data_IF_320730783145
#
_entry.id   IF_320730783145
#
_cell.length_a   1.000
_cell.length_b   1.000
_cell.length_c   1.000
_cell.angle_alpha   90.00
_cell.angle_beta   90.00
_cell.angle_gamma   90.00
#
_symmetry.space_group_name_H-M   'P 1'
#
loop_
_entity.id
_entity.type
_entity.pdbx_description
1 polymer ?
#
# COMPACT_ATOMS: atom_id res chain seq x y z
N UNK A 1 -30.16 -2.83 -2.32
CA UNK A 1 -29.22 -4.17 -2.31
C UNK A 1 -27.84 -3.93 -1.77
N UNK A 2 -26.97 -3.55 -2.48
CA UNK A 2 -25.59 -3.91 -2.79
C UNK A 2 -25.06 -3.30 -1.28
N UNK A 3 -25.67 -2.51 -0.57
CA UNK A 3 -24.71 -2.29 1.09
C UNK A 3 -24.63 -3.98 1.94
N UNK A 4 -25.82 -5.18 1.69
CA UNK A 4 -25.90 -6.29 2.55
C UNK A 4 -24.79 -7.22 2.32
N UNK A 5 -24.32 -7.29 1.46
CA UNK A 5 -23.42 -8.28 0.73
C UNK A 5 -21.69 -8.43 0.86
N UNK A 6 -21.31 -6.99 1.16
CA UNK A 6 -20.22 -6.75 1.89
C UNK A 6 -19.98 -7.49 3.31
N UNK A 7 -18.38 -8.21 3.14
CA UNK A 7 -17.95 -8.54 4.40
C UNK A 7 -18.20 -7.65 5.78
N UNK A 8 -17.31 -6.16 4.94
CA UNK A 8 -17.74 -5.63 6.05
C UNK A 8 -18.76 -4.81 6.79
N UNK A 9 -19.83 -4.75 6.21
CA UNK A 9 -21.62 -4.58 6.55
C UNK A 9 -21.25 -5.73 7.59
N UNK A 10 -21.07 -7.23 7.01
CA UNK A 10 -21.15 -8.33 8.39
C UNK A 10 -20.58 -7.93 9.76
N UNK A 11 -19.13 -7.54 9.38
CA UNK A 11 -18.07 -7.02 10.71
C UNK A 11 -18.77 -6.07 11.33
N UNK A 12 -19.16 -5.17 11.04
CA UNK A 12 -19.37 -4.06 11.63
C UNK A 12 -21.58 -4.06 12.30
N UNK A 13 -22.16 -5.31 11.32
CA UNK A 13 -23.53 -5.34 12.08
C UNK A 13 -23.60 -6.26 13.57
N UNK A 14 -22.33 -7.37 13.44
CA UNK A 14 -21.91 -7.94 14.41
C UNK A 14 -21.49 -7.28 15.36
N UNK A 15 -20.20 -6.34 15.20
CA UNK A 15 -19.63 -5.68 16.18
C UNK A 15 -20.92 -4.66 17.11
N UNK A 16 -21.53 -4.20 16.09
CA UNK A 16 -23.09 -3.72 16.63
C UNK A 16 -24.00 -4.09 17.22
N UNK A 17 -23.90 -5.76 17.16
CA UNK A 17 -25.11 -6.51 17.85
C UNK A 17 -24.44 -7.16 19.09
N UNK A 18 -22.75 -7.04 18.90
CA UNK A 18 -22.20 -7.83 20.45
C UNK A 18 -22.48 -6.14 21.37
N UNK A 19 -22.53 -4.68 20.67
CA UNK A 19 -22.60 -3.94 21.73
C UNK A 19 -23.92 -3.76 22.09
N UNK A 20 -24.68 -4.15 21.64
CA UNK A 20 -25.88 -4.18 21.66
C UNK A 20 -26.48 -5.25 22.99
N UNK A 21 -25.90 -6.56 22.22
CA UNK A 21 -26.29 -7.82 23.28
C UNK A 21 -25.51 -7.27 24.64
N UNK A 22 -24.47 -6.61 24.96
CA UNK A 22 -23.50 -6.25 26.43
C UNK A 22 -24.57 -5.36 26.80
N UNK A 23 -25.19 -4.43 26.34
CA UNK A 23 -25.87 -3.55 26.74
C UNK A 23 -27.38 -4.23 27.25
N UNK A 24 -27.89 -5.01 26.59
CA UNK A 24 -29.24 -5.96 26.85
C UNK A 24 -28.90 -6.56 28.04
N UNK A 25 -27.64 -7.11 28.61
CA UNK A 25 -27.31 -7.74 29.64
C UNK A 25 -26.74 -7.19 30.61
N UNK A 26 -26.73 -6.10 30.49
CA UNK A 26 -25.89 -5.03 31.79
C UNK A 26 -26.73 -4.10 32.19
N UNK A 27 -27.94 -3.51 31.66
CA UNK A 27 -28.85 -2.87 32.39
C UNK A 27 -28.64 -1.45 31.93
N UNK A 28 -27.33 -1.16 31.44
CA UNK A 28 -26.66 0.56 31.65
C UNK A 28 -27.09 1.06 30.57
N UNK A 29 -27.42 2.68 30.66
CA UNK A 29 -28.46 3.38 29.69
C UNK A 29 -26.86 3.61 28.55
N UNK A 30 -27.79 3.17 27.01
CA UNK A 30 -26.95 3.29 25.97
C UNK A 30 -25.92 4.42 26.29
N UNK A 31 -26.32 5.75 26.32
CA UNK A 31 -25.78 7.07 26.56
C UNK A 31 -24.24 7.07 27.19
N UNK A 32 -24.08 6.18 28.12
CA UNK A 32 -23.47 5.86 28.97
C UNK A 32 -21.81 5.19 28.34
N UNK A 33 -22.48 4.57 27.25
CA UNK A 33 -21.99 3.63 26.44
C UNK A 33 -21.09 3.95 25.25
N UNK A 34 -20.65 5.21 25.07
CA UNK A 34 -20.05 5.91 24.27
C UNK A 34 -18.74 5.87 24.97
N UNK A 35 -18.41 5.04 26.59
CA UNK A 35 -17.05 4.60 27.15
C UNK A 35 -16.55 3.59 26.62
N UNK A 36 -17.36 2.88 25.85
CA UNK A 36 -17.37 1.46 25.49
C UNK A 36 -16.19 0.77 24.79
N UNK A 37 -15.23 -0.12 25.49
CA UNK A 37 -13.70 -0.52 24.53
C UNK A 37 -13.77 -0.86 23.68
N UNK A 38 -14.83 -1.42 22.56
CA UNK A 38 -14.80 -1.59 21.63
C UNK A 38 -15.09 -0.28 20.55
N UNK A 39 -16.09 0.40 21.11
CA UNK A 39 -15.71 1.90 20.08
C UNK A 39 -14.58 2.77 20.30
N UNK A 40 -14.17 2.56 21.90
CA UNK A 40 -13.15 3.61 22.07
C UNK A 40 -11.51 3.05 21.84
N UNK A 41 -11.66 1.73 21.15
CA UNK A 41 -10.07 1.03 20.92
C UNK A 41 -9.31 2.01 19.87
N UNK A 42 -7.88 2.20 20.59
CA UNK A 42 -6.82 2.82 20.19
C UNK A 42 -6.21 2.26 18.83
N UNK A 43 -5.82 2.62 18.08
CA UNK A 43 -5.23 2.49 16.59
C UNK A 43 -3.93 1.63 17.32
N UNK A 44 -2.81 1.01 17.11
CA UNK A 44 -1.78 0.61 17.16
C UNK A 44 -1.18 1.50 16.53
N UNK A 45 -0.26 2.37 16.88
CA UNK A 45 0.10 3.29 16.11
C UNK A 45 1.89 2.71 15.23
N UNK A 46 2.26 1.79 15.96
CA UNK A 46 2.85 0.84 14.86
C UNK A 46 2.23 0.18 13.71
N UNK A 47 1.35 -0.19 13.59
CA UNK A 47 0.39 -1.17 12.52
C UNK A 47 -0.09 0.49 11.43
N UNK A 48 -0.46 2.02 12.50
CA UNK A 48 -0.64 3.29 11.75
C UNK A 48 1.05 3.43 10.69
N UNK A 49 1.99 3.48 11.05
CA UNK A 49 3.35 3.87 10.59
C UNK A 49 3.74 2.75 9.79
N UNK A 50 3.37 1.47 9.99
CA UNK A 50 3.95 0.05 8.98
C UNK A 50 3.17 0.38 7.84
N UNK A 51 1.41 0.35 8.17
CA UNK A 51 0.73 0.78 6.74
C UNK A 51 0.75 2.33 5.82
N UNK A 52 1.22 3.43 6.33
CA UNK A 52 1.92 4.69 5.70
C UNK A 52 2.91 3.95 5.33
N UNK A 53 3.77 3.67 5.64
CA UNK A 53 4.99 2.96 4.72
C UNK A 53 5.06 2.30 3.77
N UNK A 54 4.14 1.28 3.97
CA UNK A 54 3.78 0.60 2.52
C UNK A 54 2.96 1.38 1.57
N UNK A 55 1.75 2.59 1.84
CA UNK A 55 1.23 3.05 1.03
C UNK A 55 2.28 4.63 0.91
N UNK A 56 3.73 4.78 0.57
CA UNK A 56 4.48 5.51 0.43
C UNK A 56 4.99 4.79 -0.63
N UNK A 57 5.26 3.62 -1.46
CA UNK A 57 5.74 3.07 -2.31
C UNK A 57 5.24 3.83 -3.80
N UNK A 58 4.12 3.33 -3.99
CA UNK A 58 3.34 3.44 -5.15
C UNK A 58 3.79 4.85 -6.05
N UNK A 59 3.50 6.09 -5.46
CA UNK A 59 4.28 7.30 -5.91
C UNK A 59 5.56 7.29 -6.40
N UNK A 60 6.45 6.35 -5.92
CA UNK A 60 7.66 6.72 -6.25
C UNK A 60 8.21 5.85 -7.46
N UNK A 61 7.34 4.96 -7.74
CA UNK A 61 7.30 4.22 -9.51
C UNK A 61 6.62 4.94 -10.07
N UNK A 62 5.52 5.69 -9.86
CA UNK A 62 4.89 6.44 -11.25
C UNK A 62 5.04 7.39 -11.64
N UNK A 63 6.77 7.73 -11.62
CA UNK A 63 6.99 9.13 -12.24
C UNK A 63 8.32 9.02 -12.80
N UNK A 64 8.32 9.40 -14.27
CA UNK A 64 8.97 8.99 -15.30
C UNK A 64 8.52 10.35 -16.27
N UNK A 65 9.48 10.87 -16.94
CA UNK A 65 8.95 12.11 -17.75
C UNK A 65 8.74 11.81 -19.25
N UNK A 66 7.86 11.93 -19.83
CA UNK A 66 7.36 12.09 -21.51
C UNK A 66 6.67 13.30 -22.06
N UNK A 67 6.22 13.56 -23.13
CA UNK A 67 5.87 14.84 -23.21
C UNK A 67 4.11 14.79 -23.19
N UNK A 68 3.45 15.24 -23.19
CA UNK A 68 2.41 15.59 -23.41
C UNK A 68 1.50 15.21 -24.27
N UNK A 69 2.01 14.75 -25.33
CA UNK A 69 1.54 14.28 -26.33
C UNK A 69 2.01 12.73 -26.96
N UNK A 70 2.93 12.26 -26.35
CA UNK A 70 3.63 10.94 -26.37
C UNK A 70 2.52 10.17 -25.15
N UNK A 71 2.35 11.01 -24.07
CA UNK A 71 1.64 10.53 -22.72
C UNK A 71 0.26 9.66 -23.08
N UNK A 72 -0.28 10.62 -23.96
CA UNK A 72 -1.77 9.55 -24.11
C UNK A 72 -1.75 8.17 -24.44
N UNK A 73 -1.02 8.08 -25.73
CA UNK A 73 -1.20 6.67 -26.45
C UNK A 73 0.02 5.69 -25.23
N UNK A 74 0.87 6.12 -24.59
CA UNK A 74 1.80 6.00 -23.83
C UNK A 74 1.07 4.85 -22.53
N UNK A 75 0.23 6.11 -21.35
CA UNK A 75 -0.69 5.57 -20.69
C UNK A 75 -1.31 4.83 -20.87
N UNK A 76 -2.19 4.53 -22.31
CA UNK A 76 -2.98 3.45 -22.26
C UNK A 76 -2.41 2.01 -22.30
N UNK A 77 -1.19 2.16 -23.30
CA UNK A 77 -0.43 1.02 -23.18
C UNK A 77 -0.01 0.22 -21.76
N UNK A 78 0.24 1.24 -21.08
CA UNK A 78 0.72 1.52 -19.65
C UNK A 78 -0.17 0.83 -18.68
N UNK A 79 -1.42 1.09 -18.76
CA UNK A 79 -2.89 0.50 -18.05
C UNK A 79 -3.16 -0.58 -18.38
N UNK A 80 -3.09 -0.75 -19.49
CA UNK A 80 -3.68 -2.19 -20.44
C UNK A 80 -2.37 -3.13 -19.55
N UNK A 81 -0.94 -2.81 -19.63
CA UNK A 81 -0.24 -3.59 -18.67
C UNK A 81 -0.44 -4.04 -17.31
N UNK A 82 -0.95 -2.64 -16.69
CA UNK A 82 -1.26 -2.45 -15.13
C UNK A 82 -2.43 -3.66 -14.77
N UNK A 83 -3.62 -3.40 -15.87
CA UNK A 83 -4.73 -4.23 -15.68
C UNK A 83 -4.04 -5.83 -15.38
N UNK A 84 -3.71 -6.36 -16.72
CA UNK A 84 -2.91 -7.24 -16.95
C UNK A 84 -2.16 -7.97 -16.22
N UNK A 85 -1.51 -7.20 -15.19
CA UNK A 85 -0.63 -7.39 -14.06
C UNK A 85 -1.16 -7.54 -12.61
N UNK A 86 -2.56 -6.86 -12.38
CA UNK A 86 -3.58 -6.76 -11.49
C UNK A 86 -4.12 -8.14 -11.60
N UNK A 87 -4.74 -8.37 -12.58
CA UNK A 87 -5.27 -9.96 -12.83
C UNK A 87 -4.28 -10.79 -12.51
N UNK A 88 -3.42 -10.58 -13.03
CA UNK A 88 -2.71 -12.14 -13.15
C UNK A 88 -2.26 -12.07 -11.07
N UNK A 89 -2.04 -10.96 -10.43
CA UNK A 89 -1.91 -10.64 -9.08
C UNK A 89 -3.36 -11.39 -8.51
N UNK A 90 -3.99 -11.11 -8.90
CA UNK A 90 -5.25 -11.17 -8.09
C UNK A 90 -5.57 -12.69 -8.49
N UNK A 91 -5.23 -13.74 -9.36
CA UNK A 91 -5.15 -14.88 -9.52
C UNK A 91 -4.03 -15.28 -8.55
N UNK A 92 -2.81 -15.26 -8.77
CA UNK A 92 -1.64 -16.01 -7.62
C UNK A 92 -2.83 -15.56 -6.27
N UNK A 93 -3.29 -14.70 -6.08
CA UNK A 93 -3.60 -14.39 -4.59
C UNK A 93 -4.40 -15.59 -4.44
N UNK A 94 -5.15 -16.32 -5.37
CA UNK A 94 -5.92 -17.35 -4.92
C UNK A 94 -5.15 -18.82 -4.45
N UNK A 95 -3.69 -18.93 -4.91
CA UNK A 95 -2.83 -19.72 -5.00
C UNK A 95 -1.73 -19.89 -4.12
N UNK A 96 -1.56 -18.76 -3.67
CA UNK A 96 -0.32 -17.79 -3.00
C UNK A 96 -0.66 -16.87 -1.87
N UNK A 97 -0.32 -17.17 -0.73
CA UNK A 97 -0.76 -15.97 0.55
C UNK A 97 -0.14 -14.82 -0.01
N UNK A 98 -1.22 -13.90 0.23
CA UNK A 98 -0.98 -12.41 -0.43
C UNK A 98 0.31 -11.93 0.23
N UNK A 99 0.60 -12.36 1.64
CA UNK A 99 2.18 -11.41 1.82
C UNK A 99 3.35 -12.15 1.27
N UNK A 100 3.39 -13.38 0.96
CA UNK A 100 4.41 -14.08 0.29
C UNK A 100 4.73 -13.79 -1.02
N UNK A 101 3.41 -12.91 -1.89
CA UNK A 101 3.60 -12.15 -2.91
C UNK A 101 4.09 -10.97 -2.86
N UNK A 102 3.75 -10.44 -1.84
CA UNK A 102 4.20 -8.91 -1.42
C UNK A 102 5.76 -8.98 -1.00
N UNK A 103 6.05 -10.08 -0.55
CA UNK A 103 7.82 -10.49 -0.13
C UNK A 103 8.58 -10.91 -1.72
N UNK A 104 7.43 -11.38 -2.25
CA UNK A 104 8.66 -11.68 -3.85
C UNK A 104 9.13 -10.89 -4.68
N UNK A 105 8.20 -9.67 -4.56
CA UNK A 105 8.27 -7.86 -5.66
C UNK A 105 9.07 -7.39 -4.81
N UNK A 106 9.21 -7.12 -2.99
CA UNK A 106 10.60 -6.52 -2.71
C UNK A 106 11.55 -7.40 -2.88
N UNK A 107 11.71 -8.85 -3.00
CA UNK A 107 13.47 -9.30 -3.54
C UNK A 107 13.91 -8.93 -5.18
N UNK A 108 12.32 -9.37 -5.88
CA UNK A 108 12.71 -9.00 -7.41
C UNK A 108 13.20 -7.35 -7.10
N UNK A 109 13.07 -6.36 -6.76
CA UNK A 109 13.23 -4.91 -6.30
C UNK A 109 14.64 -4.78 -6.22
N UNK A 110 14.62 -5.60 -4.56
CA UNK A 110 16.50 -5.51 -4.46
C UNK A 110 17.26 -5.57 -5.42
N UNK A 111 16.75 -6.93 -6.26
CA UNK A 111 17.69 -7.46 -7.04
C UNK A 111 18.28 -6.45 -7.95
N UNK A 112 16.77 -5.88 -8.74
CA UNK A 112 17.03 -4.56 -9.29
C UNK A 112 17.71 -3.53 -9.20
N UNK A 113 17.73 -2.98 -7.91
CA UNK A 113 18.62 -1.93 -7.53
C UNK A 113 20.53 -2.45 -7.85
N UNK A 114 20.67 -3.46 -7.36
CA UNK A 114 22.06 -3.72 -7.29
C UNK A 114 22.04 -3.93 -8.99
N UNK A 115 21.10 -4.08 -10.11
CA UNK A 115 21.59 -3.84 -11.13
C UNK A 115 21.29 -2.29 -11.65
N UNK A 116 21.06 -1.74 -11.35
CA UNK A 116 20.59 -0.52 -11.66
C UNK A 116 21.42 1.10 -12.06
N UNK A 117 23.14 1.02 -11.43
CA UNK A 117 23.30 2.01 -11.88
C UNK A 117 24.60 1.46 -12.82
N UNK A 118 24.19 -0.31 -13.62
CA UNK A 118 25.15 -0.51 -15.17
C UNK A 118 23.61 0.40 -15.86
N UNK A 119 22.16 -0.16 -15.64
CA UNK A 119 21.14 0.13 -16.15
C UNK A 119 21.26 1.72 -17.11
N UNK A 120 21.38 2.06 -16.23
CA UNK A 120 21.13 3.68 -16.36
C UNK A 120 22.31 4.33 -16.82
N UNK A 121 23.82 4.29 -16.90
CA UNK A 121 25.16 4.43 -17.89
C UNK A 121 24.10 4.08 -19.47
N UNK A 122 23.32 3.58 -20.18
CA UNK A 122 23.27 3.68 -21.50
C UNK A 122 21.25 3.87 -21.40
N UNK A 123 20.79 4.93 -20.72
CA UNK A 123 19.06 4.83 -20.91
C UNK A 123 19.28 5.97 -22.05
N UNK A 124 18.09 4.79 -22.80
CA UNK A 124 17.49 5.52 -24.04
C UNK A 124 15.98 5.26 -23.39
N UNK A 125 15.17 6.12 -24.37
CA UNK A 125 13.34 6.36 -24.42
C UNK A 125 12.98 4.82 -24.46
N UNK A 126 13.80 3.32 -25.23
CA UNK A 126 12.95 2.98 -24.89
C UNK A 126 13.04 1.60 -23.57
N UNK A 127 14.50 1.79 -22.73
CA UNK A 127 14.95 1.46 -21.94
C UNK A 127 14.13 2.36 -20.30
N UNK A 128 13.81 3.34 -20.84
CA UNK A 128 12.66 4.22 -19.89
C UNK A 128 11.26 3.57 -19.97
N UNK A 129 10.52 2.96 -20.71
CA UNK A 129 9.60 2.35 -21.13
C UNK A 129 9.59 0.79 -20.31
N UNK A 130 11.14 0.19 -20.44
CA UNK A 130 11.11 -1.03 -19.85
C UNK A 130 11.11 -1.05 -18.14
N UNK A 131 11.70 -0.21 -17.44
CA UNK A 131 11.55 0.31 -16.22
C UNK A 131 10.79 0.53 -15.83
N UNK A 132 9.56 0.96 -16.72
CA UNK A 132 8.31 1.77 -16.42
C UNK A 132 7.32 0.40 -15.99
N UNK A 133 7.49 -0.46 -17.27
CA UNK A 133 7.03 -1.61 -17.37
C UNK A 133 7.00 -2.35 -15.97
N UNK A 134 8.28 -2.61 -16.07
CA UNK A 134 9.13 -3.67 -14.92
C UNK A 134 8.51 -3.01 -13.46
N UNK A 135 8.45 -1.66 -13.03
CA UNK A 135 7.92 -1.02 -11.97
C UNK A 135 6.32 -1.55 -11.81
N UNK A 136 5.83 -1.21 -12.92
CA UNK A 136 3.96 -1.43 -12.47
C UNK A 136 3.92 -2.98 -12.75
N UNK A 137 4.92 -4.02 -12.67
CA UNK A 137 4.50 -5.54 -12.86
C UNK A 137 4.98 -5.60 -11.14
N UNK A 138 6.17 -5.33 -10.85
CA UNK A 138 7.08 -5.70 -9.91
C UNK A 138 7.31 -5.13 -8.65
N UNK A 139 7.12 -3.95 -9.00
CA UNK A 139 7.49 -3.09 -7.59
C UNK A 139 6.47 -3.51 -6.43
N UNK A 140 7.14 -3.59 -5.34
CA UNK A 140 6.36 -3.56 -4.01
C UNK A 140 5.26 -2.43 -3.89
N UNK A 141 3.95 -2.71 -2.95
CA UNK A 141 2.97 -2.42 -2.90
C UNK A 141 2.05 -2.76 -1.87
N UNK A 142 0.49 -2.26 -1.75
CA UNK A 142 -0.12 -3.06 -0.81
C UNK A 142 -1.38 -4.04 -1.50
N UNK A 143 -1.30 -3.94 -2.79
CA UNK A 143 -1.91 -5.00 -3.29
C UNK A 143 -1.32 -6.50 -3.70
N UNK A 144 -1.61 -7.60 -3.31
CA UNK A 144 -3.05 -8.06 -3.24
C UNK A 144 -3.06 -7.84 -2.14
N UNK A 145 -2.67 -7.88 -0.88
CA UNK A 145 -2.81 -8.00 0.68
C UNK A 145 -3.62 -6.98 1.47
N UNK A 146 -4.62 -6.32 0.63
CA UNK A 146 -5.10 -4.83 0.97
C UNK A 146 -6.17 -4.84 2.35
N UNK A 147 -6.72 -6.29 1.78
CA UNK A 147 -7.94 -7.02 3.33
C UNK A 147 -7.15 -7.64 4.03
N UNK A 148 -5.89 -7.96 4.39
CA UNK A 148 -4.55 -8.38 5.68
C UNK A 148 -4.79 -7.44 5.97
N UNK A 149 -4.59 -6.04 5.61
CA UNK A 149 -3.97 -5.56 6.38
C UNK A 149 -4.88 -4.25 7.17
N UNK A 150 -5.98 -3.88 6.29
CA UNK A 150 -7.56 -3.79 7.16
C UNK A 150 -7.98 -4.40 7.76
N UNK A 151 -7.37 -5.88 7.98
CA UNK A 151 -7.87 -6.59 9.48
C UNK A 151 -8.00 -6.03 10.74
N UNK A 152 -6.43 -5.61 10.72
CA UNK A 152 -5.39 -5.31 12.11
C UNK A 152 -5.63 -3.57 12.15
N UNK A 153 -7.22 -2.94 11.71
CA UNK A 153 -7.71 -1.85 12.09
C UNK A 153 -8.93 -1.80 12.97
N UNK A 154 -9.23 -1.32 13.73
CA UNK A 154 -10.56 -1.52 14.39
C UNK A 154 -11.68 -1.28 13.26
N UNK A 155 -13.03 -2.18 13.49
CA UNK A 155 -13.69 -2.40 13.03
C UNK A 155 -14.99 -0.88 12.38
N UNK A 156 -14.75 0.04 13.91
CA UNK A 156 -15.51 1.18 13.69
C UNK A 156 -14.68 2.40 12.92
N UNK A 157 -13.40 2.27 12.94
CA UNK A 157 -12.32 3.27 12.66
C UNK A 157 -11.46 3.15 11.30
N UNK A 158 -11.66 1.54 11.05
CA UNK A 158 -10.76 1.42 9.78
C UNK A 158 -10.87 2.15 8.30
N UNK A 159 -12.22 2.30 7.96
CA UNK A 159 -12.01 3.17 6.68
C UNK A 159 -11.88 4.81 6.54
N UNK A 160 -11.94 5.45 8.28
CA UNK A 160 -11.22 6.49 8.37
C UNK A 160 -9.61 6.50 8.25
N UNK A 161 -8.89 5.70 8.98
CA UNK A 161 -7.88 5.46 9.18
C UNK A 161 -6.85 5.25 7.56
N UNK A 162 -7.52 3.89 7.44
CA UNK A 162 -7.10 3.59 5.82
C UNK A 162 -6.77 4.82 4.83
N UNK A 163 -7.91 5.43 4.73
CA UNK A 163 -8.27 6.50 4.03
C UNK A 163 -7.76 8.03 3.92
N UNK A 164 -7.48 8.13 5.07
CA UNK A 164 -6.27 8.77 5.61
C UNK A 164 -4.46 8.58 5.63
N UNK A 165 -4.45 7.82 5.91
CA UNK A 165 -3.33 7.50 5.56
C UNK A 165 -2.98 7.44 4.29
N UNK A 166 -4.07 7.06 2.81
CA UNK A 166 -3.63 6.93 1.56
C UNK A 166 -3.38 8.01 1.26
N UNK A 167 -4.58 9.29 1.77
CA UNK A 167 -4.44 10.47 1.21
C UNK A 167 -3.10 11.54 2.07
N UNK A 168 -2.16 10.97 2.86
CA UNK A 168 -1.34 11.88 3.77
C UNK A 168 -0.57 11.39 2.54
N UNK A 169 -0.18 9.83 2.31
CA UNK A 169 1.23 9.30 1.53
C UNK A 169 0.88 10.05 0.06
N UNK A 170 0.04 9.98 -0.53
CA UNK A 170 -0.57 11.01 -1.79
C UNK A 170 0.49 12.65 -1.23
N UNK A 171 -0.54 12.78 -0.82
CA UNK A 171 0.32 14.48 -0.48
C UNK A 171 1.78 15.04 0.10
N UNK A 172 2.59 13.91 1.14
CA UNK A 172 3.84 13.83 0.93
C UNK A 172 4.78 13.34 0.36
N UNK A 173 4.39 12.35 -0.67
CA UNK A 173 5.08 11.67 -1.67
C UNK A 173 5.21 12.42 -3.28
N UNK A 174 3.94 13.14 -3.49
CA UNK A 174 3.81 14.01 -4.80
C UNK A 174 4.92 15.03 -4.29
N UNK A 175 4.95 15.38 -3.30
CA UNK A 175 6.06 17.11 -2.67
C UNK A 175 7.35 16.27 -3.01
N UNK A 176 7.47 15.21 -2.17
CA UNK A 176 8.81 14.75 -2.42
C UNK A 176 9.22 14.18 -3.87
N UNK A 177 8.58 13.50 -4.86
CA UNK A 177 8.81 13.30 -5.79
C UNK A 177 8.83 14.54 -6.85
N UNK A 178 7.74 15.28 -7.03
CA UNK A 178 7.86 16.81 -7.94
C UNK A 178 8.94 17.73 -7.44
N UNK A 179 9.10 18.26 -6.59
CA UNK A 179 10.33 18.80 -5.38
C UNK A 179 11.69 18.69 -5.49
N UNK A 180 11.52 17.22 -4.38
CA UNK A 180 13.06 16.25 -3.94
C UNK A 180 13.47 15.77 -4.94
N UNK A 181 12.91 15.67 -5.95
CA UNK A 181 13.37 14.87 -7.47
C UNK A 181 14.68 15.44 -8.16
N UNK A 182 14.05 16.33 -8.38
CA UNK A 182 14.08 17.56 -9.37
C UNK A 182 15.61 17.67 -8.93
N UNK A 183 15.75 18.46 -8.20
CA UNK A 183 17.20 18.74 -7.36
C UNK A 183 17.80 17.77 -6.88
N UNK A 184 17.77 16.78 -6.43
CA UNK A 184 18.72 15.26 -6.36
C UNK A 184 18.65 14.69 -7.38
N UNK A 185 18.23 15.09 -8.60
CA UNK A 185 18.71 14.45 -10.02
C UNK A 185 19.94 15.27 -10.44
N UNK A 186 19.16 16.76 -10.42
CA UNK A 186 20.26 17.95 -10.66
C UNK A 186 22.12 17.68 -9.92
N UNK A 187 21.91 17.65 -8.32
CA UNK A 187 23.16 17.44 -7.53
C UNK A 187 23.77 15.79 -8.01
N UNK A 188 22.77 15.46 -8.00
CA UNK A 188 23.39 13.71 -8.07
C UNK A 188 23.40 12.54 -8.93
N UNK A 189 22.55 13.36 -10.14
CA UNK A 189 22.06 12.08 -11.31
C UNK A 189 21.21 11.16 -10.49
N UNK A 190 21.25 9.82 -11.64
CA UNK A 190 20.44 8.85 -10.84
C UNK A 190 20.81 8.48 -9.79
N UNK A 191 21.86 8.53 -8.93
CA UNK A 191 21.55 8.66 -7.40
C UNK A 191 21.16 9.27 -6.42
N UNK A 192 20.20 10.34 -6.86
CA UNK A 192 19.37 11.63 -6.54
C UNK A 192 17.82 10.62 -6.66
N UNK A 193 17.35 9.93 -7.66
CA UNK A 193 16.92 8.98 -7.17
C UNK A 193 16.80 8.08 -6.69
N UNK A 194 17.88 7.07 -6.55
CA UNK A 194 18.01 5.96 -5.21
C UNK A 194 18.01 6.26 -3.97
N UNK A 195 18.32 8.03 -3.74
CA UNK A 195 17.98 8.15 -2.15
C UNK A 195 16.43 8.60 -2.14
N UNK A 196 15.52 8.95 -2.88
CA UNK A 196 14.43 8.33 -2.32
C UNK A 196 13.84 6.64 -2.55
N UNK A 197 14.30 5.77 -3.01
CA UNK A 197 14.13 4.84 -3.83
C UNK A 197 14.04 3.48 -2.44
N UNK A 198 15.53 3.90 -1.88
CA UNK A 198 16.26 3.43 -1.33
C UNK A 198 15.43 3.58 0.38
N UNK A 199 15.50 4.57 0.75
CA UNK A 199 14.56 4.80 2.24
C UNK A 199 13.14 4.08 2.32
N UNK A 200 12.55 4.68 1.45
CA UNK A 200 10.52 3.82 0.64
C UNK A 200 11.09 2.19 0.50
N UNK A 201 11.69 1.81 0.24
CA UNK A 201 11.86 0.18 0.10
C UNK A 201 12.26 -0.82 1.64
N UNK A 202 13.12 0.49 2.21
CA UNK A 202 13.40 -0.03 3.46
C UNK A 202 12.47 0.03 4.06
N UNK A 203 11.54 1.03 4.71
CA UNK A 203 10.18 1.51 5.04
C UNK A 203 8.96 0.59 4.72
N UNK A 204 9.10 0.36 3.36
CA UNK A 204 7.91 -0.87 2.84
C UNK A 204 8.52 -2.27 3.95
N UNK A 205 9.82 -2.66 3.68
CA UNK A 205 9.92 -3.81 3.96
C UNK A 205 9.96 -3.89 5.80
N UNK A 206 10.15 -3.32 6.49
CA UNK A 206 9.74 -3.13 8.03
C UNK A 206 8.58 -2.95 8.23
N UNK A 207 7.56 -1.75 7.32
CA UNK A 207 5.74 -2.28 7.19
C UNK A 207 5.59 -3.82 7.16
N UNK A 208 5.91 -4.63 5.70
CA UNK A 208 5.45 -5.75 5.44
C UNK A 208 5.72 -6.84 6.45
N UNK A 209 7.13 -6.83 7.58
CA UNK A 209 7.28 -7.63 8.26
C UNK A 209 6.69 -7.44 9.57
N UNK A 210 6.21 -6.05 9.92
CA UNK A 210 5.36 -5.74 11.14
C UNK A 210 3.96 -6.90 10.99
N UNK A 211 3.02 -6.67 9.75
CA UNK A 211 2.24 -7.54 9.23
C UNK A 211 1.90 -8.60 9.34
N UNK A 212 3.29 -9.30 8.77
CA UNK A 212 4.15 -10.37 8.78
C UNK A 212 3.86 -11.12 10.57
N UNK A 213 4.45 -10.39 11.26
CA UNK A 213 3.83 -10.95 12.68
C UNK A 213 2.92 -10.78 13.13
N UNK A 214 1.99 -9.86 13.17
CA UNK A 214 0.68 -9.87 13.22
C UNK A 214 -0.70 -10.67 12.93
N UNK A 215 -0.16 -11.09 11.22
CA UNK A 215 -0.55 -12.48 11.34
C UNK A 215 -0.27 -14.07 11.63
N UNK A 216 1.02 -14.09 12.44
CA UNK A 216 1.45 -15.04 12.96
C UNK A 216 0.92 -15.39 14.22
N UNK A 217 0.42 -13.97 14.92
CA UNK A 217 0.40 -14.07 16.36
C UNK A 217 -1.18 -13.56 16.63
N UNK A 218 -2.16 -14.48 15.40
CA UNK A 218 -3.48 -14.51 15.44
C UNK A 218 -3.84 -16.01 14.61
N UNK A 219 -2.73 -17.38 14.85
CA UNK A 219 -2.72 -18.43 14.15
C UNK A 219 -2.08 -19.17 15.47
N UNK A 220 -1.92 -18.81 16.23
CA UNK A 220 -1.25 -19.33 17.54
C UNK A 220 -2.00 -18.76 18.85
#
# INVERSE_FOLDING_TARGET
MARTTLKETRDFIDAKRRIKLSLEKTGIDPKKIESNSIIKEKINFKTFISYFAIQCTWPVWSYFGYSPAEVIHHNFFISMIELTGTILLVYLSYKIYPLKILRATFYILIVFFCFSPVIMQNLTPSYIMLIQVYFLVFAPGYFPATAIFYKHFPVFKRFMHTSFIFAMSRALMYIITSFGLAYLTEYFGYWGILMIMIPVTIGYYLGLRHFENLEKNMIY
#
